data_IF_365353030557
#
_entry.id   IF_365353030557
#
_cell.length_a   1.000
_cell.length_b   1.000
_cell.length_c   1.000
_cell.angle_alpha   90.00
_cell.angle_beta   90.00
_cell.angle_gamma   90.00
#
_symmetry.space_group_name_H-M   'P 1'
#
loop_
_entity.id
_entity.type
_entity.pdbx_description
1 polymer ?
#
# COMPACT_ATOMS: atom_id res chain seq x y z
N UNK A 1 -2.76 -16.61 6.97
CA UNK A 1 -3.24 -14.64 7.47
C UNK A 1 -3.02 -14.45 6.21
N UNK A 2 -3.95 -13.63 5.24
CA UNK A 2 -3.78 -13.70 3.36
C UNK A 2 -2.83 -12.12 4.55
N UNK A 3 -1.52 -12.04 3.81
CA UNK A 3 -1.29 -10.80 3.57
C UNK A 3 -1.44 -9.52 2.80
N UNK A 4 -2.47 -8.84 3.03
CA UNK A 4 -2.80 -7.61 2.25
C UNK A 4 -2.67 -6.26 2.96
N UNK A 5 -2.15 -5.74 2.17
CA UNK A 5 -1.34 -4.69 2.62
C UNK A 5 -1.98 -3.14 1.93
N UNK A 6 -3.03 -3.59 1.19
CA UNK A 6 -3.71 -2.30 0.44
C UNK A 6 -4.89 -2.64 0.04
N UNK A 7 -5.56 -2.92 0.91
CA UNK A 7 -6.86 -2.88 0.78
C UNK A 7 -7.84 -2.01 -0.03
N UNK A 8 -6.89 -1.00 -0.55
CA UNK A 8 -7.67 0.29 -1.35
C UNK A 8 -7.88 -0.09 -3.07
N UNK A 9 -6.86 -1.58 -3.07
CA UNK A 9 -6.75 -1.69 -4.78
C UNK A 9 -7.55 -2.50 -4.49
N UNK A 10 -8.53 -3.20 -4.30
CA UNK A 10 -9.52 -3.74 -4.46
C UNK A 10 -11.09 -2.74 -4.91
N UNK A 11 -11.16 -2.00 -3.89
CA UNK A 11 -11.83 -1.20 -4.08
C UNK A 11 -11.58 -0.36 -5.41
N UNK A 12 -10.69 -0.15 -5.58
CA UNK A 12 -10.53 0.81 -7.17
C UNK A 12 -10.45 -0.11 -8.21
N UNK A 13 -10.06 -1.53 -8.43
CA UNK A 13 -10.54 -2.10 -9.27
C UNK A 13 -11.91 -2.30 -9.58
N UNK A 14 -12.85 -2.50 -8.33
CA UNK A 14 -14.14 -2.96 -8.09
C UNK A 14 -14.80 -1.54 -8.92
N UNK A 15 -14.38 -0.49 -8.80
CA UNK A 15 -15.61 0.83 -8.68
C UNK A 15 -15.15 1.06 -10.04
N UNK A 16 -14.20 0.69 -10.44
CA UNK A 16 -13.29 1.17 -12.06
C UNK A 16 -14.11 0.15 -12.72
N UNK A 17 -14.23 -1.11 -12.75
CA UNK A 17 -15.19 -1.82 -13.32
C UNK A 17 -16.16 -1.78 -13.47
N UNK A 18 -17.25 -1.31 -12.19
CA UNK A 18 -18.34 -0.99 -12.18
C UNK A 18 -19.18 0.51 -13.14
N UNK A 19 -18.04 1.07 -12.96
CA UNK A 19 -18.13 2.23 -14.27
C UNK A 19 -18.04 1.94 -15.47
N UNK A 20 -16.85 0.98 -15.28
CA UNK A 20 -16.81 0.40 -17.34
C UNK A 20 -17.96 -0.23 -17.71
N UNK A 21 -18.98 -1.22 -16.78
CA UNK A 21 -19.67 -2.20 -17.10
C UNK A 21 -20.95 -1.37 -16.94
N UNK A 22 -21.33 0.14 -16.21
CA UNK A 22 -22.38 1.14 -16.36
C UNK A 22 -22.50 1.66 -17.68
N UNK A 23 -21.11 2.13 -18.15
CA UNK A 23 -20.75 3.23 -19.58
C UNK A 23 -20.73 1.83 -20.81
N UNK A 24 -20.78 0.68 -20.85
CA UNK A 24 -20.66 0.16 -21.69
C UNK A 24 -22.24 -0.42 -21.46
N UNK A 25 -22.79 -0.88 -20.85
CA UNK A 25 -24.45 -1.05 -20.69
C UNK A 25 -25.36 -0.01 -21.08
N UNK A 26 -24.65 1.49 -20.91
CA UNK A 26 -25.80 2.79 -21.34
C UNK A 26 -25.35 2.85 -23.10
N UNK A 27 -24.34 2.47 -23.24
CA UNK A 27 -24.38 2.47 -24.85
C UNK A 27 -24.96 1.72 -25.88
N UNK A 28 -24.88 -0.16 -24.94
CA UNK A 28 -25.64 -1.29 -25.62
C UNK A 28 -26.99 -0.80 -25.33
N UNK A 29 -27.55 -0.69 -24.65
CA UNK A 29 -29.12 -0.59 -24.19
C UNK A 29 -30.18 0.31 -24.42
N UNK A 30 -29.41 1.22 -25.12
CA UNK A 30 -30.15 2.50 -25.84
C UNK A 30 -29.75 3.38 -26.95
N UNK A 31 -29.60 2.62 -28.02
CA UNK A 31 -29.22 2.95 -29.36
C UNK A 31 -30.08 4.57 -29.63
N UNK A 32 -30.89 5.12 -28.83
CA UNK A 32 -31.28 5.98 -29.52
C UNK A 32 -30.52 7.32 -29.02
N UNK A 33 -29.85 6.99 -27.37
CA UNK A 33 -28.82 7.95 -27.14
C UNK A 33 -27.96 8.15 -27.73
N UNK A 34 -27.08 8.11 -29.20
CA UNK A 34 -26.23 8.10 -29.30
C UNK A 34 -26.06 9.85 -29.88
N UNK A 35 -27.01 10.57 -29.87
CA UNK A 35 -26.92 11.64 -29.95
C UNK A 35 -27.43 12.78 -28.64
N UNK A 36 -26.02 13.33 -27.98
CA UNK A 36 -26.39 14.37 -27.45
C UNK A 36 -26.53 15.97 -27.73
N UNK A 37 -27.32 16.24 -26.79
CA UNK A 37 -27.71 17.72 -27.70
C UNK A 37 -27.02 18.59 -26.75
N UNK A 38 -26.54 19.64 -27.61
CA UNK A 38 -26.32 20.84 -26.47
C UNK A 38 -26.80 21.80 -27.13
N UNK A 39 -27.65 22.09 -25.87
CA UNK A 39 -28.21 23.15 -26.01
C UNK A 39 -27.60 24.59 -25.25
N UNK A 40 -27.22 25.69 -26.86
CA UNK A 40 -27.20 26.81 -26.05
C UNK A 40 -27.73 27.66 -26.01
N UNK A 41 -28.01 28.80 -25.15
CA UNK A 41 -29.36 29.54 -25.16
C UNK A 41 -28.12 30.98 -24.24
N UNK A 42 -27.95 32.04 -25.39
CA UNK A 42 -26.78 33.10 -24.72
C UNK A 42 -25.56 32.52 -24.17
N UNK A 43 -25.32 32.54 -22.93
CA UNK A 43 -24.11 31.97 -22.06
C UNK A 43 -24.63 30.96 -21.35
N UNK A 44 -25.38 29.90 -21.13
CA UNK A 44 -25.66 28.88 -20.77
C UNK A 44 -25.58 27.57 -21.86
N UNK A 45 -24.93 26.77 -21.24
CA UNK A 45 -24.96 25.68 -21.90
C UNK A 45 -25.22 24.48 -21.07
N UNK A 46 -26.31 23.59 -21.81
CA UNK A 46 -27.28 22.52 -21.18
C UNK A 46 -26.80 21.17 -22.12
N UNK A 47 -26.71 19.94 -21.40
CA UNK A 47 -26.81 18.65 -21.87
C UNK A 47 -28.02 18.23 -21.70
N UNK A 48 -28.55 17.77 -23.27
CA UNK A 48 -29.95 16.90 -22.34
C UNK A 48 -29.89 15.50 -23.85
N UNK A 49 -30.62 14.55 -23.56
CA UNK A 49 -30.24 13.31 -24.32
C UNK A 49 -31.78 13.82 -25.01
N UNK A 50 -31.78 13.12 -26.44
CA UNK A 50 -32.98 13.66 -27.40
C UNK A 50 -34.37 13.19 -27.13
N UNK A 51 -34.31 12.13 -26.25
CA UNK A 51 -35.69 11.32 -25.76
C UNK A 51 -37.00 11.37 -26.56
N UNK A 52 -36.72 11.59 -28.01
CA UNK A 52 -37.81 11.37 -29.17
C UNK A 52 -38.46 12.64 -29.34
N UNK A 53 -38.03 14.08 -28.41
CA UNK A 53 -38.25 15.30 -28.89
C UNK A 53 -38.26 15.71 -30.33
N UNK A 54 -38.74 16.61 -30.98
CA UNK A 54 -38.73 17.34 -31.87
C UNK A 54 -37.67 18.68 -31.56
N UNK A 55 -36.94 18.80 -32.87
CA UNK A 55 -36.07 20.40 -32.51
C UNK A 55 -37.29 21.44 -32.30
N UNK A 56 -38.57 21.76 -32.62
CA UNK A 56 -39.62 22.50 -32.64
C UNK A 56 -39.98 22.39 -31.07
N UNK A 57 -40.31 21.38 -30.62
CA UNK A 57 -40.52 21.34 -29.18
C UNK A 57 -39.84 21.88 -28.32
N UNK A 58 -38.08 21.88 -28.37
CA UNK A 58 -37.22 22.04 -28.07
C UNK A 58 -36.52 24.03 -27.77
N UNK A 59 -37.08 24.18 -29.02
CA UNK A 59 -36.73 25.76 -29.17
C UNK A 59 -38.35 26.05 -28.58
N UNK A 60 -39.36 25.63 -28.80
CA UNK A 60 -40.63 26.12 -28.05
C UNK A 60 -40.22 26.19 -26.47
N UNK A 61 -39.56 25.27 -25.66
CA UNK A 61 -39.29 25.50 -24.22
C UNK A 61 -38.03 26.17 -24.02
N UNK A 62 -37.26 26.37 -24.29
CA UNK A 62 -35.99 27.44 -24.13
C UNK A 62 -35.98 28.37 -25.05
N UNK A 63 -36.66 29.25 -26.11
CA UNK A 63 -37.00 30.04 -26.96
C UNK A 63 -36.23 30.09 -27.98
N UNK A 64 -36.56 30.87 -28.45
CA UNK A 64 -36.27 31.32 -30.38
C UNK A 64 -34.81 31.19 -30.65
N UNK A 65 -33.97 31.98 -29.92
CA UNK A 65 -32.59 32.35 -29.76
C UNK A 65 -31.59 30.88 -29.51
N UNK A 66 -32.09 29.60 -29.31
CA UNK A 66 -31.67 28.47 -28.86
C UNK A 66 -31.45 28.07 -30.00
N UNK A 67 -29.57 27.79 -30.32
CA UNK A 67 -28.63 26.75 -30.57
C UNK A 67 -28.65 25.41 -30.46
N UNK A 68 -29.23 24.66 -31.27
CA UNK A 68 -29.07 23.03 -31.05
C UNK A 68 -27.68 22.40 -31.31
N UNK A 69 -27.06 22.10 -30.84
CA UNK A 69 -25.93 21.67 -32.12
C UNK A 69 -25.70 19.90 -31.47
N UNK A 70 -25.80 18.95 -32.43
CA UNK A 70 -25.59 17.46 -32.17
C UNK A 70 -24.41 16.52 -32.21
N UNK A 71 -24.27 16.71 -31.34
CA UNK A 71 -22.81 15.75 -30.86
C UNK A 71 -23.17 14.32 -31.84
N UNK A 72 -22.28 13.95 -32.72
CA UNK A 72 -22.73 12.62 -32.92
C UNK A 72 -22.10 11.89 -31.82
N UNK A 73 -21.55 12.35 -31.12
CA UNK A 73 -20.92 11.61 -30.07
C UNK A 73 -21.43 11.33 -28.34
N UNK A 74 -21.75 10.85 -27.39
CA UNK A 74 -22.06 10.60 -26.39
C UNK A 74 -20.93 10.92 -25.25
N UNK A 75 -20.95 12.58 -25.04
CA UNK A 75 -19.49 13.07 -24.35
C UNK A 75 -19.84 12.26 -22.77
N UNK A 76 -20.63 12.60 -22.11
CA UNK A 76 -20.99 11.98 -20.98
C UNK A 76 -20.40 10.52 -20.59
N UNK A 77 -21.22 9.91 -21.62
CA UNK A 77 -20.73 8.39 -21.32
C UNK A 77 -19.66 7.90 -21.50
N UNK A 78 -18.99 8.04 -22.31
CA UNK A 78 -17.53 8.64 -22.60
C UNK A 78 -16.26 8.75 -21.55
N UNK A 79 -17.14 9.98 -20.89
CA UNK A 79 -16.26 10.67 -19.48
C UNK A 79 -16.03 9.38 -18.84
N UNK A 80 -17.67 9.01 -18.09
CA UNK A 80 -18.02 7.80 -17.42
C UNK A 80 -16.83 6.81 -17.14
N UNK A 81 -16.90 6.33 -19.24
CA UNK A 81 -16.01 4.80 -19.37
C UNK A 81 -14.61 5.32 -19.03
N UNK A 82 -14.27 6.33 -19.71
CA UNK A 82 -12.87 7.07 -19.37
C UNK A 82 -12.44 7.06 -17.72
N UNK A 83 -13.30 7.56 -17.59
CA UNK A 83 -12.89 7.66 -15.50
C UNK A 83 -12.77 6.50 -14.91
N UNK A 84 -13.64 5.42 -15.59
CA UNK A 84 -13.59 4.02 -14.78
C UNK A 84 -12.46 3.31 -15.54
N UNK A 85 -11.77 3.61 -16.47
CA UNK A 85 -10.80 2.76 -17.36
C UNK A 85 -9.47 2.97 -16.20
N UNK A 86 -9.46 4.97 -16.30
CA UNK A 86 -8.30 5.67 -15.24
C UNK A 86 -8.17 4.76 -14.08
N UNK A 87 -9.47 4.85 -13.70
CA UNK A 87 -9.83 4.01 -11.99
C UNK A 87 -8.99 2.70 -12.30
N UNK A 88 -9.76 1.84 -12.61
CA UNK A 88 -9.05 0.45 -12.94
C UNK A 88 -7.46 0.39 -13.27
N UNK A 89 -7.14 0.67 -14.13
CA UNK A 89 -5.54 0.82 -14.44
C UNK A 89 -5.13 1.35 -13.33
N UNK A 90 -4.92 2.57 -12.52
CA UNK A 90 -4.48 2.96 -11.32
C UNK A 90 -4.68 1.77 -10.01
N UNK A 91 -5.99 1.15 -10.02
CA UNK A 91 -6.26 -0.54 -9.13
C UNK A 91 -5.29 -1.32 -9.50
N UNK A 92 -4.82 -1.68 -10.94
CA UNK A 92 -4.47 -2.59 -11.25
C UNK A 92 -2.50 -2.33 -10.90
N UNK A 93 -2.37 -1.58 -11.18
CA UNK A 93 -0.97 -0.65 -11.09
C UNK A 93 -0.20 -0.83 -9.78
N UNK A 94 -1.41 -0.47 -8.52
CA UNK A 94 -1.23 -0.52 -7.02
C UNK A 94 -1.47 -2.13 -6.37
N UNK A 95 -1.90 -2.87 -7.63
CA UNK A 95 -2.06 -4.72 -7.31
C UNK A 95 -0.69 -4.96 -7.58
N UNK A 96 -0.32 -4.63 -8.45
CA UNK A 96 1.20 -5.30 -9.10
C UNK A 96 2.11 -4.64 -8.41
N UNK A 97 2.30 -3.51 -7.99
CA UNK A 97 3.18 -3.32 -6.86
C UNK A 97 2.88 -3.97 -4.88
N UNK A 98 1.90 -4.40 -4.87
CA UNK A 98 1.26 -5.26 -3.60
C UNK A 98 2.05 -6.61 -4.02
N UNK A 99 1.92 -6.92 -5.23
CA UNK A 99 2.55 -8.56 -4.89
C UNK A 99 3.84 -8.33 -5.20
N UNK A 100 4.83 -7.30 -5.46
CA UNK A 100 5.95 -7.67 -5.24
C UNK A 100 6.59 -7.22 -4.13
N UNK A 101 5.72 -6.20 -2.95
CA UNK A 101 6.12 -5.98 -1.78
C UNK A 101 6.04 -7.16 -0.74
N UNK A 102 4.97 -8.50 -1.27
CA UNK A 102 4.43 -9.29 -0.62
C UNK A 102 5.19 -10.47 -1.10
N UNK A 103 6.25 -10.41 -2.31
CA UNK A 103 7.31 -11.56 -2.67
C UNK A 103 8.31 -10.95 -1.36
N UNK A 104 8.72 -9.47 -1.45
CA UNK A 104 9.95 -9.12 -0.38
C UNK A 104 9.54 -9.97 0.55
N UNK A 105 8.36 -9.86 1.41
CA UNK A 105 8.16 -10.00 2.93
C UNK A 105 7.95 -11.34 3.02
N UNK A 106 7.80 -11.89 2.32
CA UNK A 106 7.83 -13.66 2.08
C UNK A 106 9.15 -14.09 1.94
N UNK A 107 10.31 -13.73 1.39
CA UNK A 107 11.14 -13.95 0.90
C UNK A 107 11.78 -13.43 2.45
N UNK A 108 11.39 -12.59 3.23
CA UNK A 108 12.07 -12.10 4.68
C UNK A 108 11.97 -13.39 5.54
N UNK A 109 10.32 -12.84 5.08
CA UNK A 109 10.04 -13.98 6.83
C UNK A 109 10.72 -15.02 6.56
N UNK A 110 10.45 -15.57 5.53
CA UNK A 110 11.21 -17.22 5.08
C UNK A 110 13.14 -17.26 5.64
N UNK A 111 13.23 -16.38 5.14
CA UNK A 111 15.05 -16.42 5.95
C UNK A 111 15.41 -15.80 6.92
N UNK A 112 14.60 -14.88 7.54
CA UNK A 112 15.15 -14.01 8.67
C UNK A 112 16.04 -12.56 9.09
N UNK A 113 16.79 -13.40 7.74
CA UNK A 113 17.91 -12.47 7.44
C UNK A 113 18.26 -12.46 6.36
N UNK A 114 18.81 -11.44 5.40
CA UNK A 114 19.28 -11.73 4.20
C UNK A 114 20.01 -10.41 3.22
N UNK A 115 20.96 -10.57 2.33
CA UNK A 115 22.03 -9.53 1.93
C UNK A 115 20.52 -8.81 1.15
N UNK A 116 20.94 -7.48 0.90
CA UNK A 116 19.65 -6.87 0.09
C UNK A 116 19.98 -7.49 -1.41
N UNK A 117 21.38 -6.97 -1.62
CA UNK A 117 21.87 -7.85 -3.04
C UNK A 117 21.47 -9.33 -3.55
N UNK A 118 21.05 -9.78 -2.42
CA UNK A 118 20.74 -11.35 -3.04
C UNK A 118 19.40 -11.45 -3.02
N UNK A 119 18.39 -10.40 -2.59
CA UNK A 119 16.98 -10.41 -2.56
C UNK A 119 16.61 -9.67 -4.00
N UNK A 120 17.38 -8.73 -4.17
CA UNK A 120 17.19 -7.90 -5.54
C UNK A 120 17.42 -8.76 -6.50
N UNK A 121 18.62 -9.73 -6.62
CA UNK A 121 18.65 -10.65 -7.44
C UNK A 121 17.47 -11.40 -7.52
N UNK A 122 17.37 -12.50 -6.66
CA UNK A 122 16.01 -13.70 -6.45
C UNK A 122 14.94 -13.25 -7.02
N UNK A 123 14.64 -11.68 -6.77
CA UNK A 123 13.37 -11.30 -7.24
C UNK A 123 12.97 -10.50 -7.91
N UNK A 124 14.14 -10.42 -8.55
CA UNK A 124 14.67 -9.28 -9.62
C UNK A 124 13.57 -8.20 -9.54
N UNK A 125 14.19 -7.06 -8.59
CA UNK A 125 13.81 -6.08 -7.76
C UNK A 125 14.92 -5.47 -7.73
N UNK A 126 14.92 -3.77 -8.37
CA UNK A 126 16.37 -2.78 -7.64
C UNK A 126 16.21 -2.89 -6.34
N UNK A 127 17.25 -2.22 -5.81
CA UNK A 127 17.74 -2.68 -4.01
C UNK A 127 16.87 -1.43 -3.71
N UNK A 128 16.91 -0.20 -4.61
CA UNK A 128 15.87 0.65 -3.90
C UNK A 128 14.75 0.91 -3.75
N UNK A 129 14.00 0.05 -4.75
CA UNK A 129 12.16 -0.52 -4.65
C UNK A 129 12.73 -1.08 -2.98
N UNK A 130 13.39 -2.58 -2.92
CA UNK A 130 13.51 -3.34 -1.38
C UNK A 130 13.10 -2.28 -0.19
N UNK A 131 14.66 -1.43 0.01
CA UNK A 131 14.71 -0.68 0.97
C UNK A 131 13.35 0.13 0.90
N UNK A 132 13.19 1.49 0.11
CA UNK A 132 11.93 2.22 0.00
C UNK A 132 10.44 1.40 0.64
N UNK A 133 10.47 0.03 0.34
CA UNK A 133 9.27 -0.38 0.17
C UNK A 133 9.62 -1.19 1.79
N UNK A 134 10.50 -0.94 2.48
CA UNK A 134 10.56 -1.98 4.12
C UNK A 134 9.66 -1.30 4.58
N UNK A 135 10.06 0.01 4.57
CA UNK A 135 8.87 0.94 5.55
C UNK A 135 7.54 0.30 5.81
N UNK A 136 7.17 -0.08 4.22
CA UNK A 136 5.37 -0.16 4.21
C UNK A 136 5.06 -1.48 5.30
N UNK A 137 6.51 -2.87 4.74
CA UNK A 137 6.30 -3.79 5.75
C UNK A 137 6.53 -3.62 6.80
N UNK A 138 7.18 -2.89 7.67
CA UNK A 138 7.28 -2.71 9.27
C UNK A 138 6.16 -1.77 9.34
N UNK A 139 5.09 -1.23 8.71
CA UNK A 139 3.98 -0.91 9.13
C UNK A 139 3.00 -1.65 9.77
N UNK A 140 2.98 -3.05 8.97
CA UNK A 140 2.02 -4.70 9.16
C UNK A 140 2.09 -4.72 10.89
N UNK A 141 1.19 -5.12 11.05
CA UNK A 141 1.49 -5.63 12.53
C UNK A 141 2.31 -7.06 12.79
N UNK A 142 3.10 -7.12 13.51
CA UNK A 142 4.09 -7.96 14.34
C UNK A 142 5.09 -8.39 13.05
N UNK A 143 5.23 -7.49 12.53
CA UNK A 143 6.55 -7.45 11.61
C UNK A 143 7.71 -5.97 11.91
N UNK A 144 9.23 -6.47 11.85
CA UNK A 144 9.80 -5.55 12.24
C UNK A 144 10.72 -5.94 11.90
N UNK A 145 11.22 -5.52 10.82
CA UNK A 145 12.99 -5.65 9.87
C UNK A 145 13.46 -4.59 10.04
N UNK A 146 15.25 -4.36 9.97
CA UNK A 146 16.12 -3.89 10.43
C UNK A 146 16.60 -3.64 8.90
N UNK A 147 17.40 -2.62 8.24
CA UNK A 147 18.33 -2.17 7.46
C UNK A 147 19.55 -2.17 8.40
N UNK A 148 20.65 -3.05 8.19
CA UNK A 148 21.71 -2.49 8.56
C UNK A 148 23.01 -1.99 7.32
N UNK A 149 23.19 -1.11 7.13
CA UNK A 149 24.10 -0.16 6.18
C UNK A 149 25.43 -0.79 6.34
N UNK A 150 26.11 -0.90 7.01
CA UNK A 150 27.67 -1.80 7.26
C UNK A 150 27.57 -2.78 6.30
N UNK A 151 26.41 -3.85 6.98
CA UNK A 151 26.57 -5.14 5.74
C UNK A 151 25.65 -5.30 4.94
N UNK A 152 24.98 -4.04 4.32
CA UNK A 152 24.44 -4.14 3.50
C UNK A 152 22.86 -5.64 3.06
N UNK A 153 22.22 -5.52 4.58
CA UNK A 153 21.10 -6.33 4.92
C UNK A 153 20.11 -6.47 5.75
N UNK A 154 19.34 -6.83 5.45
CA UNK A 154 18.03 -6.67 6.54
C UNK A 154 17.71 -7.92 7.07
N UNK A 155 17.06 -7.58 8.39
CA UNK A 155 17.42 -8.80 9.31
C UNK A 155 16.22 -8.57 10.36
N UNK A 156 15.61 -9.65 10.71
CA UNK A 156 14.18 -9.57 11.67
C UNK A 156 15.37 -8.76 13.02
N UNK A 157 14.13 -8.10 13.76
CA UNK A 157 14.72 -7.04 14.53
C UNK A 157 14.82 -7.55 15.57
N UNK A 158 13.54 -8.72 15.58
CA UNK A 158 13.44 -9.72 16.65
C UNK A 158 14.75 -10.27 17.07
N UNK A 159 15.55 -10.72 16.07
CA UNK A 159 17.12 -10.94 15.85
C UNK A 159 17.83 -10.06 16.40
N UNK A 160 17.65 -9.40 16.99
CA UNK A 160 18.48 -7.72 17.46
C UNK A 160 18.28 -7.83 18.95
N UNK A 161 17.16 -8.30 19.21
CA UNK A 161 16.89 -8.23 20.82
C UNK A 161 17.95 -9.28 21.81
N UNK A 162 18.21 -8.91 22.64
CA UNK A 162 19.12 -9.67 23.71
C UNK A 162 18.41 -10.84 24.60
N UNK A 163 18.87 -11.80 24.25
CA UNK A 163 17.95 -13.22 25.13
C UNK A 163 19.06 -13.25 25.92
N UNK A 164 18.31 -13.43 27.19
CA UNK A 164 19.13 -14.37 28.46
C UNK A 164 19.12 -15.60 27.98
N UNK A 165 20.25 -16.61 27.48
CA UNK A 165 20.71 -18.07 27.28
C UNK A 165 20.90 -18.84 28.68
N UNK A 166 20.09 -19.63 29.05
CA UNK A 166 20.84 -20.36 30.23
C UNK A 166 20.87 -21.86 29.27
N UNK A 167 22.28 -22.66 29.90
CA UNK A 167 22.98 -23.10 28.64
C UNK A 167 23.85 -23.96 30.05
N UNK A 168 24.26 -25.41 29.90
CA UNK A 168 25.42 -26.14 30.49
C UNK A 168 26.73 -25.91 29.20
N UNK A 169 27.59 -25.30 30.30
CA UNK A 169 28.64 -25.58 29.12
C UNK A 169 29.29 -27.08 29.09
N UNK A 170 29.74 -27.31 28.04
CA UNK A 170 30.16 -28.83 27.53
C UNK A 170 31.14 -29.17 28.02
N UNK A 171 32.13 -27.93 28.07
CA UNK A 171 33.57 -27.84 28.81
C UNK A 171 33.87 -28.32 30.61
N UNK A 172 33.38 -27.31 30.81
CA UNK A 172 33.38 -26.94 32.03
C UNK A 172 31.82 -27.64 33.43
N UNK A 173 30.98 -28.12 32.36
CA UNK A 173 29.59 -27.97 33.44
C UNK A 173 29.04 -27.53 33.90
N UNK A 174 29.52 -26.23 33.56
CA UNK A 174 28.69 -24.83 34.79
C UNK A 174 27.36 -24.96 33.63
N UNK A 175 26.87 -23.65 34.27
CA UNK A 175 25.42 -23.14 33.75
C UNK A 175 25.70 -22.03 33.44
N UNK A 176 25.30 -21.55 32.18
CA UNK A 176 26.14 -20.20 31.40
C UNK A 176 24.82 -18.97 31.81
N UNK A 177 24.50 -18.19 32.29
CA UNK A 177 23.53 -17.15 32.29
C UNK A 177 23.63 -16.19 31.87
N UNK A 178 24.00 -15.58 30.11
CA UNK A 178 24.58 -14.78 29.71
C UNK A 178 23.53 -14.14 28.69
N UNK A 179 23.23 -12.61 28.39
CA UNK A 179 22.77 -11.88 27.50
C UNK A 179 23.36 -12.15 26.21
N UNK A 180 22.81 -12.54 25.37
CA UNK A 180 23.24 -12.58 23.88
C UNK A 180 22.52 -12.11 22.98
N UNK A 181 23.02 -11.32 21.55
CA UNK A 181 21.93 -11.13 20.45
C UNK A 181 22.24 -12.45 19.43
N UNK A 182 21.21 -12.48 19.11
CA UNK A 182 20.83 -13.75 18.47
C UNK A 182 21.34 -13.54 16.45
N UNK A 183 22.13 -12.24 16.41
CA UNK A 183 22.60 -12.00 15.26
C UNK A 183 23.88 -12.36 15.41
N UNK A 184 24.53 -13.60 15.69
CA UNK A 184 26.08 -13.50 15.60
C UNK A 184 26.77 -13.28 14.94
N UNK A 185 27.47 -12.44 15.03
CA UNK A 185 28.77 -12.27 14.60
C UNK A 185 30.11 -12.73 15.13
N UNK A 186 29.73 -12.77 16.39
CA UNK A 186 30.73 -13.59 17.05
C UNK A 186 29.94 -14.93 18.08
N UNK A 187 30.49 -16.19 18.47
CA UNK A 187 30.03 -17.08 18.83
C UNK A 187 30.47 -16.68 20.40
N UNK A 188 29.17 -17.09 21.34
CA UNK A 188 29.43 -16.48 22.83
C UNK A 188 30.16 -17.63 23.52
N UNK A 189 31.25 -17.19 24.43
CA UNK A 189 32.01 -17.78 25.10
C UNK A 189 32.31 -18.17 26.59
N UNK A 190 32.48 -19.17 26.74
CA UNK A 190 31.99 -19.63 28.45
C UNK A 190 33.11 -18.38 29.04
N UNK A 191 32.47 -17.90 30.09
CA UNK A 191 33.51 -16.94 30.87
C UNK A 191 34.29 -17.66 31.89
N UNK A 192 34.08 -18.98 32.12
CA UNK A 192 35.00 -19.93 33.20
C UNK A 192 35.97 -20.92 32.51
N UNK A 193 35.98 -21.25 31.38
CA UNK A 193 37.07 -22.35 30.51
C UNK A 193 36.85 -21.94 29.23
N UNK A 194 36.45 -20.82 28.28
CA UNK A 194 36.62 -20.30 26.96
C UNK A 194 35.98 -20.79 25.98
N UNK A 195 35.24 -22.09 26.48
CA UNK A 195 34.55 -23.00 25.64
C UNK A 195 33.74 -22.44 25.02
N UNK A 196 33.28 -22.35 23.42
CA UNK A 196 32.52 -21.54 22.61
C UNK A 196 31.05 -22.82 22.59
N UNK A 197 29.79 -22.06 22.84
CA UNK A 197 28.74 -22.56 23.22
C UNK A 197 28.50 -23.42 21.30
N UNK A 198 27.72 -24.70 21.40
CA UNK A 198 27.40 -24.89 20.49
C UNK A 198 26.36 -24.50 19.85
N UNK A 199 26.93 -24.03 18.36
CA UNK A 199 25.71 -23.58 16.78
C UNK A 199 24.54 -24.26 17.38
N UNK A 200 24.75 -25.49 17.42
CA UNK A 200 23.05 -26.23 17.76
C UNK A 200 21.84 -25.73 18.42
N UNK A 201 22.97 -25.57 19.67
CA UNK A 201 21.79 -24.80 20.49
C UNK A 201 21.46 -23.52 20.30
N UNK A 202 22.46 -22.89 19.88
CA UNK A 202 21.46 -21.20 19.76
C UNK A 202 21.07 -21.28 17.88
N UNK A 203 20.67 -22.09 17.25
CA UNK A 203 20.35 -22.37 15.86
C UNK A 203 18.47 -22.94 16.62
N UNK A 204 18.63 -23.80 17.53
CA UNK A 204 17.08 -24.20 17.88
C UNK A 204 16.38 -22.92 18.98
N UNK A 205 17.40 -22.00 19.70
CA UNK A 205 17.09 -20.92 20.28
C UNK A 205 16.17 -19.78 19.11
N UNK A 206 17.03 -19.98 17.74
CA UNK A 206 16.76 -18.98 16.78
C UNK A 206 15.57 -19.53 16.59
N UNK A 207 15.08 -20.72 15.98
CA UNK A 207 14.10 -21.20 15.33
C UNK A 207 13.01 -20.85 16.85
N UNK A 208 13.10 -21.06 18.03
CA UNK A 208 11.95 -21.09 18.92
C UNK A 208 11.71 -19.51 19.33
N UNK A 209 12.51 -18.52 18.82
CA UNK A 209 12.19 -17.17 19.09
C UNK A 209 11.43 -16.56 17.86
N UNK A 210 12.13 -17.22 16.62
CA UNK A 210 11.31 -17.12 15.20
C UNK A 210 9.98 -17.41 15.33
N UNK A 211 9.30 -18.56 15.76
CA UNK A 211 8.29 -19.20 16.06
C UNK A 211 7.34 -18.46 17.27
N UNK A 212 8.29 -18.04 18.72
CA UNK A 212 7.12 -17.50 19.17
C UNK A 212 6.46 -15.85 18.45
N UNK A 213 5.41 -15.97 18.51
CA UNK A 213 4.59 -14.74 17.66
C UNK A 213 4.22 -13.72 18.71
N UNK A 214 4.95 -13.45 19.61
CA UNK A 214 4.36 -12.40 20.05
C UNK A 214 5.08 -10.80 20.69
N UNK A 215 5.30 -10.28 19.80
CA UNK A 215 6.20 -8.64 19.75
C UNK A 215 4.97 -7.97 19.16
N UNK A 216 3.61 -7.48 19.96
CA UNK A 216 2.98 -6.33 19.38
C UNK A 216 3.15 -5.15 19.17
N UNK A 217 3.90 -4.97 18.01
CA UNK A 217 4.05 -3.20 17.94
C UNK A 217 2.99 -3.00 16.79
N UNK A 218 2.13 -2.33 17.91
CA UNK A 218 0.76 -1.20 17.58
C UNK A 218 0.96 -0.43 16.47
N UNK A 219 0.34 -1.35 15.16
CA UNK A 219 0.92 0.20 14.09
C UNK A 219 0.24 1.40 14.62
N UNK A 220 1.16 2.12 13.67
CA UNK A 220 0.91 4.10 14.03
C UNK A 220 -0.86 4.20 13.61
N UNK A 221 -1.96 4.36 14.69
CA UNK A 221 -3.11 4.69 13.79
C UNK A 221 -3.15 6.14 13.07
N UNK A 222 -3.45 5.67 11.52
CA UNK A 222 -3.71 6.09 10.84
C UNK A 222 -4.95 7.18 11.07
N UNK A 223 -4.61 8.96 10.82
CA UNK A 223 -5.95 9.63 10.77
C UNK A 223 -6.69 9.77 9.81
N UNK A 224 -5.95 8.62 8.54
CA UNK A 224 -6.95 8.96 7.50
C UNK A 224 -8.35 7.64 7.29
N UNK A 225 -9.35 8.81 7.03
CA UNK A 225 -11.05 8.18 7.05
C UNK A 225 -10.96 7.59 6.03
N UNK A 226 -10.84 6.61 5.03
CA UNK A 226 -11.31 5.96 4.18
C UNK A 226 -12.68 6.70 3.64
N UNK A 227 -13.51 6.31 4.25
CA UNK A 227 -15.38 6.82 4.60
C UNK A 227 -15.34 8.19 3.31
N UNK A 228 -14.28 9.15 4.69
CA UNK A 228 -14.53 10.52 3.99
C UNK A 228 -14.16 11.16 2.87
N UNK A 229 -12.82 10.35 2.24
CA UNK A 229 -12.02 10.06 1.56
C UNK A 229 -13.30 9.86 0.30
N UNK A 230 -14.06 8.71 -0.07
CA UNK A 230 -14.47 8.36 -1.04
C UNK A 230 -16.09 9.12 -1.08
N UNK A 231 -16.23 9.26 0.02
CA UNK A 231 -17.62 10.71 -0.07
C UNK A 231 -17.19 11.53 -0.68
N UNK A 232 -15.72 12.51 -0.52
CA UNK A 232 -15.85 13.62 -1.00
C UNK A 232 -15.11 13.21 -2.81
N UNK A 233 -14.58 11.93 -3.21
CA UNK A 233 -14.50 12.25 -4.16
C UNK A 233 -15.94 11.63 -5.36
N UNK A 234 -16.75 10.91 -4.70
CA UNK A 234 -18.34 11.15 -5.12
C UNK A 234 -18.65 12.65 -5.36
N UNK A 235 -18.88 13.58 -3.97
CA UNK A 235 -19.72 14.51 -4.42
C UNK A 235 -18.35 15.48 -4.51
N UNK A 236 -17.54 15.96 -4.46
CA UNK A 236 -16.96 16.38 -4.50
C UNK A 236 -15.22 15.99 -5.06
N UNK A 237 -15.08 16.04 -6.12
CA UNK A 237 -13.79 15.07 -6.10
C UNK A 237 -12.68 16.24 -5.98
N UNK A 238 -12.33 17.52 -6.37
CA UNK A 238 -11.19 18.31 -5.74
C UNK A 238 -11.20 18.33 -4.44
N UNK A 239 -12.23 18.30 -3.73
CA UNK A 239 -11.86 18.15 -1.85
C UNK A 239 -11.72 17.11 -1.82
N UNK A 240 -11.64 15.79 -2.62
CA UNK A 240 -10.90 14.58 -2.34
C UNK A 240 -9.69 15.06 -2.31
N UNK A 241 -8.70 15.17 -3.24
CA UNK A 241 -7.60 15.54 -4.03
C UNK A 241 -6.62 16.60 -2.53
N UNK A 242 -8.03 17.53 -2.53
CA UNK A 242 -7.52 18.25 -0.96
C UNK A 242 -7.05 17.55 0.20
N UNK A 243 -7.56 16.70 0.50
CA UNK A 243 -8.24 16.07 1.38
C UNK A 243 -6.87 15.12 1.47
N UNK A 244 -6.15 14.65 0.49
CA UNK A 244 -4.94 13.60 0.49
C UNK A 244 -3.81 14.52 0.94
N UNK A 245 -4.13 15.91 0.23
CA UNK A 245 -2.62 16.78 0.40
C UNK A 245 -2.18 17.18 1.68
N UNK A 246 -3.68 17.60 2.35
CA UNK A 246 -3.72 18.24 3.83
C UNK A 246 -2.82 17.10 5.05
N UNK A 247 -3.85 15.79 4.66
CA UNK A 247 -3.51 14.63 5.70
C UNK A 247 -2.12 14.14 5.49
N UNK A 248 -1.60 14.12 3.90
CA UNK A 248 -0.05 13.90 3.87
C UNK A 248 0.49 14.58 4.20
N UNK A 249 0.62 16.21 4.21
CA UNK A 249 1.48 16.87 4.68
C UNK A 249 1.59 17.25 6.13
N UNK A 250 0.99 16.40 7.23
CA UNK A 250 0.38 16.38 8.44
C UNK A 250 1.20 15.34 8.93
N UNK A 251 1.17 14.03 7.67
CA UNK A 251 2.25 12.86 8.35
C UNK A 251 3.74 13.16 8.43
N UNK A 252 4.30 14.25 7.64
CA UNK A 252 5.58 14.58 7.41
C UNK A 252 6.15 15.56 8.18
N UNK A 253 4.69 16.17 8.85
CA UNK A 253 5.69 17.08 10.27
C UNK A 253 5.65 16.62 11.25
N UNK A 254 4.32 15.27 11.91
CA UNK A 254 4.98 14.67 12.90
C UNK A 254 6.04 13.47 13.14
N UNK A 255 6.18 13.37 11.99
CA UNK A 255 7.66 12.81 11.36
C UNK A 255 8.82 13.14 11.92
N UNK A 256 8.75 14.46 11.46
CA UNK A 256 10.04 14.92 11.30
C UNK A 256 10.16 15.61 13.23
N UNK A 257 9.00 15.77 13.97
CA UNK A 257 8.87 15.98 15.41
C UNK A 257 9.63 14.42 16.01
N UNK A 258 8.97 13.50 15.17
CA UNK A 258 9.17 12.18 16.33
C UNK A 258 10.95 11.73 15.88
N UNK A 259 11.52 11.98 15.04
CA UNK A 259 12.93 11.06 14.67
C UNK A 259 13.29 12.89 15.63
N UNK A 260 13.40 13.87 16.03
CA UNK A 260 14.42 14.97 16.58
C UNK A 260 14.26 14.30 17.91
N UNK A 261 13.19 13.55 18.38
CA UNK A 261 13.32 13.25 19.37
C UNK A 261 13.79 12.04 20.09
N UNK A 262 13.96 11.29 19.55
CA UNK A 262 15.16 9.87 19.10
C UNK A 262 16.61 10.31 19.03
N UNK A 263 17.09 11.42 18.20
CA UNK A 263 18.27 11.97 17.98
C UNK A 263 18.78 12.80 19.64
N UNK A 264 17.51 12.90 20.34
CA UNK A 264 18.08 13.68 21.32
C UNK A 264 18.65 12.96 22.54
N UNK A 265 18.01 11.68 22.39
CA UNK A 265 18.54 10.49 23.65
C UNK A 265 19.66 9.86 22.92
#
# INVERSE_FOLDING_TARGET
MAKDIYKIDNYFISIGVLLIIVAAISIFADPRSYYELTITNGSTLKWEDRDGRTDDEIIAEHGADTVITYSGFPKIRTIIGINGFVILAIGLFYRSREKKIISIWDALDRSGESKVQDLAVSLGLSRDFILKHLKEINAQRNVYFVYQSDQDKIVDGKLMAEYVVVANCPGCGNNLNQKVSLHFSQLPTCRYCGTTISVDDLNKLKHEVMSSRDVVVEPPKSDFSVGVFVLLLIVFWPGAVAYVFIKKGNKIKNFTSQVSQLQSQ
#
